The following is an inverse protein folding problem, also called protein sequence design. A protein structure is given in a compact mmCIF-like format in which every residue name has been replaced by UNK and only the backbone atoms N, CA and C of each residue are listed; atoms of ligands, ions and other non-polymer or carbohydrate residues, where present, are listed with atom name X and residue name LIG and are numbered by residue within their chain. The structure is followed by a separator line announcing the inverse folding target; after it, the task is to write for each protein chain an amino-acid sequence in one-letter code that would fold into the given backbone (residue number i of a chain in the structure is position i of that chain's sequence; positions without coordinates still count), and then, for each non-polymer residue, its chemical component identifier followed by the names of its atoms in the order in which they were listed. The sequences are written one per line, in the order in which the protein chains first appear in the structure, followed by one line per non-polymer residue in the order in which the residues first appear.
data_IF_038488313361
#
_entry.id   IF_038488313361
#
_cell.length_a   1.000
_cell.length_b   1.000
_cell.length_c   1.000
_cell.angle_alpha   90.00
_cell.angle_beta   90.00
_cell.angle_gamma   90.00
#
_symmetry.space_group_name_H-M   'P 1'
#
loop_
_entity.id
_entity.type
_entity.pdbx_description
1 polymer ?
#
# COMPACT_ATOMS: atom_id res chain seq x y z
N UNK A 1 13.86 -12.91 1.84
CA UNK A 1 12.84 -13.22 2.63
C UNK A 1 13.52 -14.29 3.73
N UNK A 2 13.54 -13.83 5.35
CA UNK A 2 13.60 -14.67 6.28
C UNK A 2 12.59 -16.12 6.31
N UNK A 3 13.57 -17.07 6.17
CA UNK A 3 13.06 -18.98 6.64
C UNK A 3 11.20 -18.36 7.92
N UNK A 4 11.43 -18.21 8.42
CA UNK A 4 10.12 -18.08 8.95
C UNK A 4 8.70 -18.22 7.90
N UNK A 5 8.96 -17.19 7.23
CA UNK A 5 7.71 -16.74 6.89
C UNK A 5 7.30 -18.07 5.85
N UNK A 6 7.58 -18.97 5.51
CA UNK A 6 7.29 -20.24 4.71
C UNK A 6 6.55 -21.15 5.54
N UNK A 7 6.30 -20.72 6.55
CA UNK A 7 5.19 -21.35 7.33
C UNK A 7 4.05 -20.84 7.41
N UNK A 8 3.51 -20.02 6.56
CA UNK A 8 2.40 -19.89 7.08
C UNK A 8 1.56 -19.80 5.69
N UNK A 9 1.46 -21.28 4.92
CA UNK A 9 0.85 -21.13 3.81
C UNK A 9 0.65 -20.05 2.54
N UNK A 10 1.53 -19.47 2.23
CA UNK A 10 1.73 -18.22 1.42
C UNK A 10 1.42 -18.89 0.14
N UNK A 11 0.35 -18.28 -0.97
CA UNK A 11 -0.02 -18.65 -1.72
C UNK A 11 0.58 -17.61 -2.99
N UNK A 12 0.85 -16.60 -2.61
CA UNK A 12 1.07 -15.25 -3.43
C UNK A 12 1.65 -14.47 -2.82
N UNK A 13 2.65 -13.88 -3.29
CA UNK A 13 3.63 -12.67 -3.14
C UNK A 13 4.36 -11.64 -4.23
N UNK A 14 3.51 -10.44 -3.96
CA UNK A 14 3.82 -9.14 -4.89
C UNK A 14 4.19 -8.53 -4.27
N UNK A 15 5.47 -8.19 -4.76
CA UNK A 15 6.58 -6.77 -4.53
C UNK A 15 5.79 -5.75 -4.87
N UNK A 16 5.32 -4.27 -3.80
CA UNK A 16 4.88 -3.13 -4.14
C UNK A 16 5.93 -2.26 -4.78
N UNK A 17 5.08 -1.59 -5.85
CA UNK A 17 6.29 -0.48 -6.40
C UNK A 17 4.91 0.62 -7.05
N UNK A 18 5.60 1.22 -8.11
CA UNK A 18 4.48 1.83 -8.80
C UNK A 18 3.26 2.16 -8.33
N UNK A 19 2.19 2.71 -8.10
CA UNK A 19 0.76 2.79 -8.42
C UNK A 19 0.54 2.40 -6.59
N UNK A 20 1.77 2.29 -6.04
CA UNK A 20 1.31 1.72 -4.56
C UNK A 20 0.26 0.38 -3.96
N UNK A 21 0.00 0.55 -2.94
CA UNK A 21 -1.05 -0.35 -2.41
C UNK A 21 -2.13 -0.78 -3.30
N UNK A 22 -2.89 -0.37 -3.42
CA UNK A 22 -3.59 -0.02 -4.38
C UNK A 22 -3.71 -0.94 -5.59
N UNK A 23 -3.19 -0.51 -6.47
CA UNK A 23 -2.21 -1.20 -7.59
C UNK A 23 -1.90 -2.31 -7.51
N UNK A 24 -0.77 -2.60 -6.25
CA UNK A 24 -1.28 -3.86 -5.86
C UNK A 24 -2.13 -4.89 -5.58
N UNK A 25 -3.21 -4.41 -4.63
CA UNK A 25 -4.16 -5.14 -4.76
C UNK A 25 -5.05 -5.33 -6.48
N UNK A 26 -5.03 -4.68 -7.19
CA UNK A 26 -5.46 -4.72 -8.44
C UNK A 26 -4.92 -6.30 -9.11
N UNK A 27 -3.23 -5.96 -9.14
CA UNK A 27 -2.51 -6.97 -9.70
C UNK A 27 -2.81 -8.39 -8.89
N UNK A 28 -3.07 -8.75 -7.79
CA UNK A 28 -3.26 -9.90 -7.17
C UNK A 28 -4.34 -10.76 -8.00
N UNK A 29 -3.65 -12.03 -8.48
CA UNK A 29 -4.55 -13.15 -9.25
C UNK A 29 -4.72 -14.01 -8.57
N UNK A 30 -4.99 -14.22 -7.40
CA UNK A 30 -5.22 -15.51 -6.98
C UNK A 30 -6.99 -15.63 -6.35
N UNK A 31 -7.78 -14.81 -7.17
CA UNK A 31 -9.16 -14.70 -7.00
C UNK A 31 -9.78 -13.90 -6.62
N UNK A 32 -10.94 -13.11 -6.11
CA UNK A 32 -11.55 -12.81 -5.10
C UNK A 32 -11.02 -11.85 -3.78
N UNK A 33 -11.76 -11.21 -3.57
CA UNK A 33 -10.97 -10.58 -2.15
C UNK A 33 -11.79 -9.54 -1.63
N UNK A 34 -11.95 -9.43 -0.51
CA UNK A 34 -12.64 -7.99 0.02
C UNK A 34 -11.00 -7.44 1.26
N UNK A 35 -11.04 -6.32 1.05
CA UNK A 35 -10.11 -5.45 2.04
C UNK A 35 -10.45 -4.23 2.51
N UNK A 36 -10.21 -3.65 3.99
CA UNK A 36 -10.41 -2.31 4.12
C UNK A 36 -9.36 -1.36 4.21
N UNK A 37 -9.47 0.02 3.76
CA UNK A 37 -8.57 0.95 3.93
C UNK A 37 -7.82 1.35 5.27
N UNK A 38 -8.83 1.38 5.84
CA UNK A 38 -8.37 1.47 7.63
C UNK A 38 -7.21 0.59 7.95
N UNK A 39 -7.48 -1.03 7.72
CA UNK A 39 -6.47 -1.84 8.15
C UNK A 39 -5.01 -1.63 7.26
N UNK A 40 -5.04 -0.57 5.91
CA UNK A 40 -3.62 -0.39 5.29
C UNK A 40 -2.64 0.38 5.97
N UNK A 41 -1.62 0.04 6.70
CA UNK A 41 -0.70 0.45 7.42
C UNK A 41 0.10 1.64 6.67
N UNK A 42 0.27 2.96 7.35
CA UNK A 42 1.32 4.01 6.77
C UNK A 42 2.07 4.50 7.99
N UNK A 43 2.79 5.19 7.40
CA UNK A 43 4.11 5.73 8.68
C UNK A 43 2.86 7.38 8.68
N UNK A 44 3.09 7.63 9.52
CA UNK A 44 2.82 9.09 10.00
C UNK A 44 2.93 10.25 8.98
N UNK A 45 4.00 9.74 8.90
CA UNK A 45 5.08 10.94 8.19
C UNK A 45 4.66 11.28 6.48
N UNK A 46 4.35 9.86 5.84
CA UNK A 46 3.92 9.48 4.61
C UNK A 46 2.47 10.10 4.85
N UNK A 47 1.47 10.34 5.64
CA UNK A 47 -0.13 10.56 5.38
C UNK A 47 -0.01 12.03 5.48
N UNK A 48 1.01 12.57 6.81
CA UNK A 48 1.39 14.50 6.52
C UNK A 48 1.81 14.99 5.40
N UNK A 49 2.49 14.27 4.36
CA UNK A 49 3.34 14.67 3.29
C UNK A 49 2.57 14.82 2.34
N UNK A 50 1.43 13.71 2.09
CA UNK A 50 0.42 13.33 1.31
C UNK A 50 -1.10 14.35 1.42
N UNK A 51 -1.17 14.92 2.49
CA UNK A 51 -1.71 15.21 2.83
C UNK A 51 -1.59 17.29 2.45
N UNK A 52 -0.59 17.02 2.86
CA UNK A 52 0.39 18.48 2.06
C UNK A 52 -0.04 18.86 0.48
N UNK A 53 0.79 17.62 0.01
CA UNK A 53 0.39 17.67 -1.21
C UNK A 53 -0.66 17.27 -2.40
N UNK A 54 -1.58 17.44 -1.67
CA UNK A 54 -3.25 16.73 -1.93
C UNK A 54 -2.82 15.48 -3.57
N UNK A 55 -1.82 14.85 -2.10
CA UNK A 55 -1.93 13.00 -3.05
C UNK A 55 -2.66 12.10 -1.92
N UNK A 56 -3.12 11.36 -2.97
CA UNK A 56 -3.23 9.76 -2.25
C UNK A 56 -2.17 8.85 -1.80
N UNK A 57 -1.90 8.76 -0.34
CA UNK A 57 -0.93 7.65 -0.09
C UNK A 57 -1.42 6.48 -0.55
N UNK A 58 -2.42 5.86 -0.79
CA UNK A 58 -2.90 4.44 -1.67
C UNK A 58 -2.41 4.39 -2.80
N UNK A 59 -2.26 5.30 -3.12
CA UNK A 59 -1.70 4.90 -5.02
C UNK A 59 -0.56 5.52 -5.02
N UNK A 60 0.52 6.05 -4.21
CA UNK A 60 1.64 6.25 -3.81
C UNK A 60 2.69 5.16 -4.30
N UNK A 61 3.81 5.25 -4.64
CA UNK A 61 5.08 4.37 -4.95
C UNK A 61 5.41 3.74 -3.60
N UNK A 62 5.44 2.39 -3.75
CA UNK A 62 6.10 1.49 -2.40
C UNK A 62 6.66 1.11 -2.70
N UNK A 63 7.98 1.11 -1.89
CA UNK A 63 9.32 0.28 -1.84
C UNK A 63 9.26 -0.24 -0.71
N UNK A 64 9.94 -1.67 -1.07
CA UNK A 64 9.97 -2.20 0.45
C UNK A 64 9.04 -2.46 0.97
N UNK A 65 8.31 -3.26 0.58
CA UNK A 65 6.42 -3.06 1.25
C UNK A 65 6.32 -4.56 0.07
N UNK A 66 5.49 -5.26 0.67
CA UNK A 66 4.71 -6.79 -0.22
C UNK A 66 3.71 -6.24 0.40
N UNK A 67 2.35 -7.28 -0.90
CA UNK A 67 1.47 -7.61 -0.49
C UNK A 67 1.50 -9.17 -0.49
N UNK A 68 0.58 -9.68 0.46
CA UNK A 68 1.03 -11.63 0.73
C UNK A 68 -0.10 -12.15 0.55
N UNK A 69 -0.67 -12.81 -0.21
CA UNK A 69 -1.87 -13.88 0.19
C UNK A 69 -1.83 -15.59 1.31
N UNK A 70 -2.12 -15.34 1.85
CA UNK A 70 -1.34 -16.17 2.95
C UNK A 70 -2.81 -17.11 3.85
N UNK A 71 -3.01 -18.55 4.26
CA UNK A 71 -3.79 -18.63 5.28
C UNK A 71 -3.64 -18.19 6.64
N UNK A 72 -2.45 -18.33 7.25
CA UNK A 72 -2.85 -17.56 8.41
C UNK A 72 -2.25 -16.62 8.89
N UNK A 73 -3.18 -15.36 8.06
CA UNK A 73 -2.52 -13.67 8.02
C UNK A 73 -2.47 -12.97 9.75
N UNK A 74 -3.11 -13.32 10.07
CA UNK A 74 -3.14 -13.18 11.96
C UNK A 74 -2.40 -13.07 12.54
N UNK A 75 -1.72 -14.77 12.42
CA UNK A 75 -0.31 -15.30 13.19
C UNK A 75 0.48 -14.65 12.42
N UNK A 76 0.38 -14.52 11.33
CA UNK A 76 1.75 -13.91 10.17
C UNK A 76 2.22 -12.35 11.04
N UNK A 77 1.04 -12.06 11.05
CA UNK A 77 1.54 -10.28 11.17
C UNK A 77 1.65 -10.07 12.67
N UNK A 78 0.92 -11.24 14.00
CA UNK A 78 1.51 -11.08 15.62
C UNK A 78 2.64 -11.21 15.30
N UNK A 79 3.46 -11.92 14.65
CA UNK A 79 4.73 -12.64 14.41
C UNK A 79 6.16 -11.47 13.84
N UNK A 80 5.34 -11.21 12.83
CA UNK A 80 5.76 -10.04 12.31
C UNK A 80 6.54 -8.75 12.87
N UNK A 81 5.06 -8.54 13.61
CA UNK A 81 5.16 -7.14 14.75
C UNK A 81 5.84 -7.55 15.53
N UNK A 82 6.30 -8.83 16.56
CA UNK A 82 7.01 -9.14 17.90
C UNK A 82 8.77 -8.68 16.61
N UNK A 83 8.95 -8.65 15.37
CA UNK A 83 10.70 -8.98 14.90
C UNK A 83 10.57 -8.06 14.41
N UNK A 84 9.69 -6.18 14.96
CA UNK A 84 10.19 -5.34 14.62
C UNK A 84 9.24 -5.01 13.29
N UNK A 85 8.67 -5.65 12.33
CA UNK A 85 8.36 -5.88 11.02
C UNK A 85 6.62 -5.20 10.83
N UNK A 86 6.45 -3.91 10.41
CA UNK A 86 5.18 -3.20 10.29
C UNK A 86 4.56 -4.28 8.97
N UNK A 87 3.32 -4.87 9.51
CA UNK A 87 2.07 -5.74 8.92
C UNK A 87 0.89 -5.58 9.61
N UNK A 88 -0.27 -5.93 8.74
CA UNK A 88 -0.93 -5.86 9.38
C UNK A 88 -2.10 -6.63 7.73
N UNK A 89 -3.03 -7.33 8.55
CA UNK A 89 -4.25 -8.05 7.97
C UNK A 89 -5.25 -7.07 7.31
N UNK A 90 -5.00 -7.31 5.90
CA UNK A 90 -5.96 -6.08 5.38
C UNK A 90 -7.56 -6.40 4.92
N UNK A 91 -7.60 -8.16 4.71
CA UNK A 91 -8.42 -8.22 4.00
C UNK A 91 -8.60 -9.62 4.37
N UNK A 92 -9.57 -10.44 3.15
CA UNK A 92 -9.92 -11.72 3.33
C UNK A 92 -9.70 -12.37 1.42
N UNK A 93 -10.21 -13.78 1.42
CA UNK A 93 -9.71 -13.95 -0.23
C UNK A 93 -11.56 -14.22 0.15
N UNK A 94 -12.16 -14.38 -0.65
CA UNK A 94 -13.46 -14.52 -1.42
C UNK A 94 -13.31 -15.49 -2.80
N UNK A 95 -14.62 -15.99 -2.44
CA UNK A 95 -14.86 -16.88 -3.81
C UNK A 95 -15.32 -15.55 -5.01
N UNK A 96 -14.71 -16.54 -6.38
CA UNK A 96 -15.02 -15.56 -7.36
C UNK A 96 -13.51 -14.67 -7.78
N UNK A 97 -14.31 -13.60 -8.94
CA UNK A 97 -13.00 -12.74 -9.14
C UNK A 97 -13.53 -11.27 -8.80
N UNK A 98 -14.45 -10.60 -7.56
CA UNK A 98 -14.40 -9.62 -7.13
C UNK A 98 -13.51 -8.97 -6.48
N UNK A 99 -13.19 -7.72 -6.78
CA UNK A 99 -11.91 -6.91 -5.89
C UNK A 99 -12.81 -5.84 -5.51
N UNK A 100 -13.11 -6.41 -3.41
CA UNK A 100 -14.51 -5.30 -3.09
C UNK A 100 -13.60 -4.77 -1.56
N UNK A 101 -13.64 -3.65 -1.58
CA UNK A 101 -13.62 -2.78 -0.61
C UNK A 101 -14.86 -2.76 0.38
N UNK A 102 -14.11 -3.53 1.80
CA UNK A 102 -15.23 -3.74 2.54
C UNK A 102 -15.01 -3.00 4.24
N UNK A 103 -15.80 -1.59 4.42
CA UNK A 103 -15.52 -1.19 5.61
C UNK A 103 -16.59 -0.66 5.74
N UNK A 104 -16.23 0.14 7.60
CA UNK A 104 -17.71 1.00 8.08
C UNK A 104 -17.91 2.20 7.28
N UNK A 105 -17.55 2.55 6.15
CA UNK A 105 -18.06 3.33 5.21
C UNK A 105 -18.80 2.77 3.84
N UNK A 106 -18.96 1.32 4.18
CA UNK A 106 -19.34 1.04 2.66
C UNK A 106 -18.93 -0.07 1.83
N UNK A 107 -19.54 -0.65 0.84
CA UNK A 107 -18.86 -1.65 -0.12
C UNK A 107 -18.65 -0.42 -1.52
N UNK A 108 -17.28 -1.11 -2.01
CA UNK A 108 -17.22 -0.60 -3.37
C UNK A 108 -16.38 -1.36 -3.93
N UNK A 109 -16.38 -1.39 -5.95
CA UNK A 109 -15.07 -2.46 -5.91
C UNK A 109 -13.93 -1.35 -6.55
N UNK A 110 -12.99 -2.21 -6.06
CA UNK A 110 -11.24 -1.93 -6.49
C UNK A 110 -11.44 -1.11 -7.63
N UNK A 111 -11.35 0.06 -7.94
CA UNK A 111 -11.09 0.57 -9.65
C UNK A 111 -9.63 0.90 -9.99
N UNK A 112 -8.96 0.46 -11.21
CA UNK A 112 -8.13 0.52 -11.58
C UNK A 112 -7.49 1.98 -11.57
N UNK A 113 -5.99 2.26 -11.57
CA UNK A 113 -5.51 3.69 -11.45
C UNK A 113 -4.27 3.74 -12.28
N UNK A 114 -4.35 4.50 -13.63
CA UNK A 114 -2.97 4.24 -14.68
C UNK A 114 -1.97 4.91 -13.68
N UNK A 115 -2.15 6.54 -12.96
CA UNK A 115 -1.14 6.88 -12.62
C UNK A 115 -0.48 7.13 -10.49
N UNK A 116 0.45 6.92 -10.92
CA UNK A 116 0.98 6.94 -9.23
C UNK A 116 1.01 8.12 -9.15
N UNK A 117 0.90 8.24 -7.50
CA UNK A 117 0.27 9.69 -6.74
C UNK A 117 1.56 10.29 -6.96
N UNK A 118 3.43 9.96 -7.09
CA UNK A 118 4.22 10.51 -7.35
C UNK A 118 3.84 11.10 -9.20
N UNK A 119 3.85 10.34 -9.79
CA UNK A 119 3.63 11.01 -11.16
C UNK A 119 2.62 11.75 -11.44
N UNK A 120 1.68 12.00 -10.39
CA UNK A 120 0.76 13.32 -10.43
C UNK A 120 1.44 14.61 -10.02
N UNK A 121 2.30 13.91 -8.88
CA UNK A 121 2.73 15.40 -8.00
C UNK A 121 3.47 15.63 -8.86
N UNK A 122 4.48 14.91 -9.88
CA UNK A 122 5.70 15.78 -10.76
C UNK A 122 5.54 16.27 -11.92
N UNK A 123 4.11 15.73 -12.27
CA UNK A 123 3.53 16.73 -13.64
C UNK A 123 3.12 17.75 -13.23
N UNK A 124 2.70 18.34 -11.98
CA UNK A 124 2.20 19.97 -11.38
C UNK A 124 3.28 20.77 -11.64
N UNK A 125 3.67 22.01 -12.32
CA UNK A 125 4.20 23.09 -12.50
C UNK A 125 4.37 23.78 -11.19
N UNK A 126 3.83 23.72 -10.18
CA UNK A 126 3.85 24.36 -9.11
C UNK A 126 4.68 23.32 -8.07
N UNK A 127 5.03 21.81 -8.50
CA UNK A 127 6.09 21.54 -7.69
C UNK A 127 6.70 22.16 -6.46
N UNK A 128 7.87 22.96 -7.07
CA UNK A 128 8.99 23.58 -6.45
C UNK A 128 8.45 24.67 -5.38
N UNK A 129 7.52 25.66 -5.72
CA UNK A 129 6.56 26.55 -4.80
C UNK A 129 5.78 25.69 -3.58
N UNK A 130 5.11 24.59 -4.14
CA UNK A 130 4.85 23.81 -2.76
C UNK A 130 5.73 23.33 -2.14
N UNK A 131 6.88 22.54 -2.22
CA UNK A 131 7.74 21.97 -1.66
C UNK A 131 8.17 22.98 -0.36
N UNK A 132 8.35 22.26 1.01
CA UNK A 132 9.04 23.49 2.04
C UNK A 132 10.68 23.17 2.03
N UNK A 133 11.56 24.49 2.04
CA UNK A 133 12.23 24.93 1.83
C UNK A 133 13.24 23.78 1.70
N UNK A 134 13.42 23.01 3.04
CA UNK A 134 14.51 21.59 3.20
C UNK A 134 14.70 20.73 2.29
N UNK A 135 13.42 20.43 1.30
CA UNK A 135 12.77 20.10 0.29
C UNK A 135 13.11 20.40 -0.55
N UNK A 136 13.54 21.34 -1.34
CA UNK A 136 14.30 22.14 -2.30
C UNK A 136 15.52 21.27 -2.54
N UNK A 137 15.80 21.56 -4.25
CA UNK A 137 16.61 20.75 -4.92
C UNK A 137 17.78 20.78 -4.29
N UNK A 138 18.23 21.87 -3.37
CA UNK A 138 19.33 22.14 -3.28
C UNK A 138 20.03 21.22 -2.16
N UNK A 139 19.13 20.76 -1.48
CA UNK A 139 19.01 20.43 -0.13
C UNK A 139 19.49 18.58 -0.43
N UNK A 140 19.18 18.21 -1.99
CA UNK A 140 19.30 17.25 -2.13
C UNK A 140 18.59 15.62 -1.23
N UNK A 141 17.57 16.28 -1.53
CA UNK A 141 16.40 15.36 -0.91
C UNK A 141 15.70 14.19 -1.34
N UNK A 142 15.98 13.49 -0.71
CA UNK A 142 15.49 11.97 -1.12
C UNK A 142 14.56 12.03 -0.43
N UNK A 143 13.63 11.11 -1.27
CA UNK A 143 12.23 10.17 -0.74
C UNK A 143 12.61 8.94 -0.91
#
# INVERSE_FOLDING_TARGET
FPNWISDFGISEILPLGRGGNLSGLWQLSGGGFSFSYEKIPFLQGTIELCEHFQISPYYLYSGNAYLLRLEEAEAFSELARERGIIASCIGISEEGKKRMRRDAQGESFLTKRERDSLEELFSKKELEESLPAFFRKEDSLVF
#
